data_IF_267672489707
#
_entry.id   IF_267672489707
#
_cell.length_a   1.000
_cell.length_b   1.000
_cell.length_c   1.000
_cell.angle_alpha   90.00
_cell.angle_beta   90.00
_cell.angle_gamma   90.00
#
_symmetry.space_group_name_H-M   'P 1'
#
loop_
_entity.id
_entity.type
_entity.pdbx_description
1 polymer ?
#
# COMPACT_ATOMS: atom_id res chain seq x y z
N UNK A 1 -52.56 -5.30 -21.44
CA UNK A 1 -54.08 -4.98 -20.41
C UNK A 1 -54.19 -6.04 -19.57
N UNK A 2 -54.28 -7.57 -20.04
CA UNK A 2 -55.07 -8.70 -19.50
C UNK A 2 -53.87 -9.03 -18.16
N UNK A 3 -52.97 -9.10 -19.02
CA UNK A 3 -51.60 -9.55 -18.05
C UNK A 3 -51.35 -8.96 -17.44
N UNK A 4 -51.69 -7.41 -17.01
CA UNK A 4 -51.76 -6.25 -15.79
C UNK A 4 -52.69 -6.89 -14.32
N UNK A 5 -53.67 -6.92 -15.20
CA UNK A 5 -54.84 -7.50 -14.41
C UNK A 5 -54.97 -8.93 -13.66
N UNK A 6 -54.19 -10.02 -14.52
CA UNK A 6 -53.58 -11.17 -13.57
C UNK A 6 -53.03 -11.09 -12.56
N UNK A 7 -52.12 -10.34 -13.09
CA UNK A 7 -51.02 -10.46 -11.98
C UNK A 7 -51.22 -9.46 -10.54
N UNK A 8 -52.46 -8.33 -10.68
CA UNK A 8 -53.05 -7.74 -9.68
C UNK A 8 -54.16 -8.88 -8.84
N UNK A 9 -54.80 -9.30 -9.90
CA UNK A 9 -55.86 -10.20 -9.24
C UNK A 9 -54.89 -11.78 -8.11
N UNK A 10 -54.00 -11.92 -9.06
CA UNK A 10 -52.67 -12.63 -7.82
C UNK A 10 -52.38 -11.94 -6.62
N UNK A 11 -51.90 -10.99 -6.81
CA UNK A 11 -50.95 -10.11 -5.84
C UNK A 11 -52.45 -10.33 -4.69
N UNK A 12 -53.50 -9.70 -4.75
CA UNK A 12 -54.70 -9.51 -3.90
C UNK A 12 -55.39 -10.44 -3.70
N UNK A 13 -55.11 -12.02 -4.33
CA UNK A 13 -56.39 -12.83 -4.57
C UNK A 13 -56.64 -13.36 -3.47
N UNK A 14 -55.78 -13.30 -1.87
CA UNK A 14 -56.17 -13.59 -0.58
C UNK A 14 -57.13 -12.66 -0.49
N UNK A 15 -57.11 -11.58 -0.58
CA UNK A 15 -57.64 -9.79 0.44
C UNK A 15 -59.11 -10.56 -0.33
N UNK A 16 -59.46 -10.56 -2.30
CA UNK A 16 -60.57 -10.90 -2.71
C UNK A 16 -61.15 -12.07 -1.98
N UNK A 17 -60.83 -12.80 -1.71
CA UNK A 17 -61.12 -14.60 -1.30
C UNK A 17 -61.80 -13.82 -0.28
N UNK A 18 -61.05 -13.10 1.20
CA UNK A 18 -61.87 -12.33 2.48
C UNK A 18 -62.85 -11.83 2.00
N UNK A 19 -62.78 -10.77 1.59
CA UNK A 19 -63.74 -9.83 1.07
C UNK A 19 -65.18 -10.46 0.36
N UNK A 20 -64.80 -11.20 -0.60
CA UNK A 20 -66.12 -12.42 -0.98
C UNK A 20 -66.68 -13.38 0.30
N UNK A 21 -66.08 -13.67 1.54
CA UNK A 21 -66.28 -14.28 1.94
C UNK A 21 -67.26 -13.46 3.46
N UNK A 22 -66.35 -12.35 3.66
CA UNK A 22 -66.89 -11.29 4.27
C UNK A 22 -68.65 -11.08 4.02
N UNK A 23 -68.17 -10.87 2.61
CA UNK A 23 -69.63 -10.33 1.82
C UNK A 23 -70.70 -11.58 2.13
N UNK A 24 -70.26 -12.38 1.95
CA UNK A 24 -71.39 -13.85 2.10
C UNK A 24 -72.30 -14.22 2.73
N UNK A 25 -71.66 -13.88 4.06
CA UNK A 25 -72.25 -14.08 5.39
C UNK A 25 -73.33 -13.71 5.27
N UNK A 26 -73.26 -12.18 5.27
CA UNK A 26 -74.49 -11.53 5.31
C UNK A 26 -75.82 -12.51 4.36
N UNK A 27 -75.66 -13.43 3.41
CA UNK A 27 -76.48 -13.36 2.61
C UNK A 27 -76.78 -14.88 2.97
N UNK A 28 -75.65 -15.96 3.83
CA UNK A 28 -75.84 -16.96 4.23
C UNK A 28 -76.72 -17.04 5.76
N UNK A 29 -76.59 -15.53 6.08
CA UNK A 29 -77.60 -16.17 7.57
C UNK A 29 -78.98 -15.62 6.89
N UNK A 30 -79.09 -14.72 6.04
CA UNK A 30 -80.39 -14.33 5.55
C UNK A 30 -81.15 -15.69 5.22
N UNK A 31 -80.35 -16.64 4.42
CA UNK A 31 -80.78 -17.80 3.96
C UNK A 31 -80.75 -18.96 5.03
N UNK A 32 -80.49 -18.85 5.83
CA UNK A 32 -80.29 -19.81 7.39
C UNK A 32 -81.71 -19.51 8.18
N UNK A 33 -82.02 -18.22 8.26
CA UNK A 33 -83.50 -17.92 8.86
C UNK A 33 -84.77 -17.92 8.45
N UNK A 34 -84.45 -18.41 6.96
CA UNK A 34 -85.43 -19.20 6.24
C UNK A 34 -86.22 -19.94 6.58
N UNK A 35 -84.84 -21.18 7.27
CA UNK A 35 -85.82 -22.68 7.42
C UNK A 35 -86.29 -22.26 8.95
N UNK A 36 -87.34 -22.93 9.56
CA UNK A 36 -87.92 -22.84 10.54
C UNK A 36 -87.11 -23.10 11.36
N UNK A 37 -86.74 -22.82 12.70
CA UNK A 37 -85.86 -22.62 14.00
C UNK A 37 -86.34 -23.41 15.33
N UNK A 38 -85.93 -23.67 15.62
CA UNK A 38 -86.93 -24.93 16.51
C UNK A 38 -86.19 -23.97 18.13
N UNK A 39 -86.03 -22.68 17.93
CA UNK A 39 -85.74 -21.26 18.85
C UNK A 39 -85.84 -20.27 18.30
N UNK A 40 -86.32 -19.20 19.17
CA UNK A 40 -86.97 -17.45 18.99
C UNK A 40 -85.86 -17.11 18.79
N UNK A 41 -84.54 -17.46 17.64
CA UNK A 41 -83.41 -16.52 18.31
C UNK A 41 -83.89 -15.44 16.58
N UNK A 42 -84.18 -14.68 16.70
CA UNK A 42 -85.01 -13.50 15.88
C UNK A 42 -84.31 -12.70 16.39
N UNK A 43 -83.46 -11.83 16.67
CA UNK A 43 -82.99 -10.33 17.57
C UNK A 43 -83.68 -9.00 16.58
N UNK A 44 -84.20 -8.24 17.83
CA UNK A 44 -84.78 -7.23 17.26
C UNK A 44 -83.95 -6.46 16.00
N UNK A 45 -85.05 -5.12 15.36
CA UNK A 45 -83.37 -4.25 14.74
C UNK A 45 -82.90 -4.08 15.73
N UNK A 46 -82.27 -3.50 16.47
CA UNK A 46 -81.35 -2.91 17.49
C UNK A 46 -80.40 -3.65 17.56
N UNK A 47 -80.77 -5.19 17.64
CA UNK A 47 -79.79 -6.36 17.70
C UNK A 47 -78.93 -6.36 16.50
N UNK A 48 -79.65 -6.68 15.69
CA UNK A 48 -79.17 -6.60 14.34
C UNK A 48 -78.66 -5.80 13.92
N UNK A 49 -78.70 -4.39 14.31
CA UNK A 49 -78.22 -3.35 13.54
C UNK A 49 -76.41 -3.05 14.32
N UNK A 50 -76.48 -4.00 15.79
CA UNK A 50 -75.22 -3.94 16.50
C UNK A 50 -74.45 -4.95 16.02
N UNK A 51 -75.50 -6.09 15.95
CA UNK A 51 -74.33 -7.15 14.86
C UNK A 51 -73.79 -6.88 13.86
N UNK A 52 -74.61 -6.14 12.73
CA UNK A 52 -73.55 -5.28 11.35
C UNK A 52 -72.29 -4.28 11.86
N UNK A 53 -73.12 -3.61 12.71
CA UNK A 53 -72.12 -2.52 13.10
C UNK A 53 -70.86 -3.24 13.69
N UNK A 54 -70.51 -4.04 14.27
CA UNK A 54 -69.77 -4.57 14.79
C UNK A 54 -69.07 -5.87 13.80
N UNK A 55 -69.83 -6.49 13.27
CA UNK A 55 -69.02 -7.10 12.34
C UNK A 55 -68.35 -6.54 11.21
N UNK A 56 -68.82 -5.34 10.54
CA UNK A 56 -68.33 -4.48 9.57
C UNK A 56 -67.02 -4.15 10.10
N UNK A 57 -66.88 -3.63 11.31
CA UNK A 57 -66.02 -2.63 12.29
C UNK A 57 -64.85 -3.76 12.30
N UNK A 58 -65.51 -5.13 12.77
CA UNK A 58 -64.02 -6.17 12.39
C UNK A 58 -63.81 -6.32 11.15
N UNK A 59 -64.25 -6.74 10.10
CA UNK A 59 -63.67 -6.90 8.96
C UNK A 59 -62.95 -5.87 8.30
N UNK A 60 -63.26 -4.60 8.90
CA UNK A 60 -62.25 -3.37 8.34
C UNK A 60 -60.88 -3.49 8.89
N UNK A 61 -61.13 -3.98 10.35
CA UNK A 61 -59.91 -3.81 11.11
C UNK A 61 -59.19 -5.20 10.54
N UNK A 62 -59.74 -6.17 9.89
CA UNK A 62 -58.80 -7.57 9.52
C UNK A 62 -58.30 -7.17 7.74
N UNK A 63 -58.98 -6.24 7.48
CA UNK A 63 -58.30 -5.80 6.18
C UNK A 63 -57.03 -5.00 6.28
N UNK A 64 -56.98 -3.93 7.19
CA UNK A 64 -56.13 -2.62 7.38
C UNK A 64 -54.88 -3.47 8.06
N UNK A 65 -55.16 -4.77 9.09
CA UNK A 65 -54.13 -5.81 9.41
C UNK A 65 -53.71 -6.06 8.36
N UNK A 66 -54.22 -6.76 7.55
CA UNK A 66 -53.94 -7.69 6.57
C UNK A 66 -52.97 -6.42 5.63
N UNK A 67 -53.01 -5.58 4.92
CA UNK A 67 -52.13 -4.56 4.34
C UNK A 67 -50.81 -4.29 5.14
N UNK A 68 -51.22 -3.40 5.90
CA UNK A 68 -50.13 -3.15 6.88
C UNK A 68 -49.00 -4.69 7.56
N UNK A 69 -49.70 -5.72 7.25
CA UNK A 69 -48.76 -6.81 7.39
C UNK A 69 -47.90 -7.21 6.22
N UNK A 70 -48.79 -6.85 5.26
CA UNK A 70 -47.90 -6.96 3.46
C UNK A 70 -46.57 -6.40 3.33
N UNK A 71 -47.62 -4.87 3.65
CA UNK A 71 -46.44 -3.76 3.28
C UNK A 71 -45.26 -4.09 4.72
N UNK A 72 -45.33 -4.29 5.68
CA UNK A 72 -44.14 -4.49 6.71
C UNK A 72 -43.45 -5.52 6.12
N UNK A 73 -43.60 -6.85 5.82
CA UNK A 73 -43.05 -7.71 4.75
C UNK A 73 -41.93 -7.67 3.94
N UNK A 74 -42.43 -6.43 2.90
CA UNK A 74 -41.70 -5.71 2.44
C UNK A 74 -41.43 -4.55 2.21
N UNK A 75 -41.17 -4.36 3.67
CA UNK A 75 -40.52 -3.04 4.04
C UNK A 75 -39.29 -3.93 5.03
N UNK A 76 -39.50 -4.90 5.50
CA UNK A 76 -38.14 -5.83 6.00
C UNK A 76 -37.45 -6.33 5.03
N UNK A 77 -37.76 -6.82 3.96
CA UNK A 77 -36.99 -7.44 3.12
C UNK A 77 -36.34 -6.55 2.22
N UNK A 78 -36.57 -5.24 2.08
CA UNK A 78 -35.91 -3.77 1.16
C UNK A 78 -34.82 -3.71 2.18
N UNK A 79 -35.49 -3.30 4.03
CA UNK A 79 -34.24 -2.87 4.70
C UNK A 79 -32.95 -4.30 4.40
N UNK A 80 -33.49 -5.10 4.64
CA UNK A 80 -32.68 -6.53 4.78
C UNK A 80 -31.75 -6.61 3.53
N UNK A 81 -32.04 -6.18 2.11
CA UNK A 81 -31.22 -6.16 0.77
C UNK A 81 -30.39 -4.91 1.27
N UNK A 82 -30.85 -3.70 1.41
CA UNK A 82 -30.12 -2.67 1.59
C UNK A 82 -28.88 -2.67 2.87
N UNK A 83 -29.10 -3.02 4.12
CA UNK A 83 -27.92 -3.47 4.74
C UNK A 83 -27.24 -4.28 4.82
N UNK A 84 -27.79 -5.58 4.06
CA UNK A 84 -26.41 -6.47 3.02
C UNK A 84 -25.68 -5.65 2.39
N UNK A 85 -25.95 -4.64 1.46
CA UNK A 85 -25.13 -4.04 0.53
C UNK A 85 -24.30 -3.05 0.90
N UNK A 86 -24.90 -2.05 2.14
CA UNK A 86 -24.32 -1.27 2.92
C UNK A 86 -23.04 -1.76 3.51
N UNK A 87 -23.10 -3.14 4.37
CA UNK A 87 -22.14 -3.40 4.98
C UNK A 87 -21.83 -4.64 4.15
N UNK A 88 -21.65 -4.84 2.86
CA UNK A 88 -20.35 -4.90 1.63
C UNK A 88 -19.89 -4.01 1.64
N UNK A 89 -20.15 -2.53 1.28
CA UNK A 89 -19.69 -1.58 0.76
C UNK A 89 -19.07 -1.02 1.90
N UNK A 90 -19.27 -0.91 3.19
CA UNK A 90 -18.35 -0.50 4.72
C UNK A 90 -17.39 -1.59 4.83
N UNK A 91 -17.54 -2.91 4.46
CA UNK A 91 -16.36 -3.74 4.76
C UNK A 91 -14.99 -3.64 3.70
N UNK A 92 -15.71 -3.46 2.40
CA UNK A 92 -14.77 -3.05 1.24
C UNK A 92 -14.18 -2.06 1.60
N UNK A 93 -14.84 -1.55 2.08
CA UNK A 93 -14.23 0.25 2.78
C UNK A 93 -13.35 0.32 3.55
N UNK A 94 -13.42 -0.31 4.74
CA UNK A 94 -12.36 -0.92 5.67
C UNK A 94 -11.51 -1.85 5.00
N UNK A 95 -11.30 -2.81 3.97
CA UNK A 95 -10.48 -3.59 3.58
C UNK A 95 -9.10 -2.75 2.93
N UNK A 96 -10.20 -1.65 2.45
CA UNK A 96 -9.43 -0.87 1.31
C UNK A 96 -8.62 0.20 2.64
N UNK A 97 -9.01 0.93 3.04
CA UNK A 97 -8.33 1.14 4.50
C UNK A 97 -7.43 0.90 5.16
N UNK A 98 -7.58 -0.18 5.18
CA UNK A 98 -6.24 -1.11 5.78
C UNK A 98 -4.97 -1.71 5.18
N UNK A 99 -5.40 -1.89 3.62
CA UNK A 99 -4.75 -1.81 2.72
C UNK A 99 -3.75 -0.19 2.70
N UNK A 100 -4.22 0.30 2.27
CA UNK A 100 -3.80 1.94 2.32
C UNK A 100 -2.69 2.37 3.66
N UNK A 101 -3.51 1.57 4.99
CA UNK A 101 -2.30 1.93 6.04
C UNK A 101 -1.05 0.93 5.91
N UNK A 102 -1.43 -0.16 5.77
CA UNK A 102 -0.04 -1.23 5.76
C UNK A 102 0.85 -0.77 4.34
N UNK A 103 0.23 -0.34 3.23
CA UNK A 103 1.19 0.26 2.12
C UNK A 103 1.63 1.68 2.30
N UNK A 104 0.97 2.22 3.41
CA UNK A 104 1.62 3.94 3.45
C UNK A 104 2.87 3.47 5.12
N UNK A 105 2.30 2.45 5.60
CA UNK A 105 3.52 1.92 6.83
C UNK A 105 4.67 1.73 6.17
N UNK A 106 4.52 0.33 4.94
CA UNK A 106 5.69 0.22 4.66
C UNK A 106 6.51 0.99 3.26
N UNK A 107 6.27 2.29 2.70
CA UNK A 107 6.35 3.03 2.36
C UNK A 107 7.51 3.96 2.93
N UNK A 108 7.26 3.99 4.53
CA UNK A 108 7.30 5.01 5.60
C UNK A 108 8.84 4.37 6.12
N UNK A 109 8.90 3.05 6.24
CA UNK A 109 10.05 2.54 6.37
C UNK A 109 10.85 2.29 5.19
N UNK A 110 10.49 2.24 4.12
CA UNK A 110 11.40 2.52 3.35
C UNK A 110 11.79 3.96 2.56
N UNK A 111 11.25 4.83 3.02
CA UNK A 111 11.98 5.88 2.83
C UNK A 111 13.17 6.46 3.99
N UNK A 112 12.70 5.54 5.28
CA UNK A 112 13.66 5.76 6.68
C UNK A 112 15.06 4.64 6.36
N UNK A 113 15.17 3.42 5.38
CA UNK A 113 15.80 2.37 4.77
C UNK A 113 16.87 3.51 3.82
N UNK A 114 15.87 4.03 2.64
CA UNK A 114 16.76 4.60 1.33
C UNK A 114 17.59 6.21 1.81
N UNK A 115 17.24 6.83 3.03
CA UNK A 115 17.96 8.10 3.91
C UNK A 115 19.14 7.54 4.56
N UNK A 116 18.84 6.44 5.21
CA UNK A 116 20.42 5.59 5.71
C UNK A 116 20.99 5.07 4.26
N UNK A 117 20.75 4.50 3.86
CA UNK A 117 21.35 3.64 3.03
C UNK A 117 22.02 4.81 1.33
N UNK A 118 21.43 5.85 1.36
CA UNK A 118 21.73 7.02 0.57
C UNK A 118 22.80 7.69 1.37
N UNK A 119 22.68 7.42 2.39
CA UNK A 119 23.26 8.09 3.79
C UNK A 119 25.15 7.42 3.68
N UNK A 120 25.07 6.95 3.98
CA UNK A 120 25.95 5.89 4.07
C UNK A 120 27.39 6.18 3.27
N UNK A 121 26.91 6.60 1.66
CA UNK A 121 28.27 6.82 0.66
C UNK A 121 28.36 8.36 1.02
N UNK A 122 28.74 8.78 2.23
CA UNK A 122 29.45 9.91 2.21
C UNK A 122 31.03 10.79 1.61
N UNK A 123 30.62 11.09 0.81
CA UNK A 123 32.11 11.92 0.19
C UNK A 123 33.18 12.78 1.59
N UNK A 124 32.65 12.88 2.26
CA UNK A 124 33.05 13.95 3.67
C UNK A 124 34.14 12.72 4.30
N UNK A 125 33.50 11.30 4.68
CA UNK A 125 34.40 10.49 5.22
C UNK A 125 35.06 9.95 4.82
N UNK A 126 35.09 9.73 3.22
CA UNK A 126 36.13 9.46 2.24
C UNK A 126 37.26 10.41 2.29
N UNK A 127 36.94 12.15 1.88
CA UNK A 127 37.60 12.62 2.50
C UNK A 127 38.60 12.45 3.40
N UNK A 128 37.81 12.60 4.81
CA UNK A 128 38.66 12.51 6.12
C UNK A 128 39.69 11.45 6.18
N UNK A 129 38.78 10.12 5.62
CA UNK A 129 39.91 8.56 5.71
C UNK A 129 41.56 9.56 4.89
N UNK A 130 41.23 9.72 3.51
CA UNK A 130 42.33 10.46 2.96
C UNK A 130 43.19 11.14 3.77
N UNK A 131 42.97 12.49 4.26
CA UNK A 131 43.50 13.37 5.10
C UNK A 131 43.98 12.41 6.49
N UNK A 132 43.45 11.52 7.11
CA UNK A 132 44.29 10.58 7.47
C UNK A 132 45.36 9.56 7.42
N UNK A 133 45.16 9.55 5.97
CA UNK A 133 46.11 8.25 5.45
C UNK A 133 47.30 9.03 5.74
N UNK A 134 47.60 10.39 5.42
CA UNK A 134 48.81 10.78 5.30
C UNK A 134 49.83 10.88 6.70
N UNK A 135 49.34 10.88 7.84
CA UNK A 135 49.63 11.02 9.14
C UNK A 135 49.91 9.51 9.30
N UNK A 136 48.73 8.41 8.85
CA UNK A 136 48.60 7.13 9.64
C UNK A 136 47.65 6.53 8.79
N UNK A 137 48.46 5.28 7.45
CA UNK A 137 47.92 5.04 6.85
C UNK A 137 46.92 3.86 7.83
N UNK A 138 47.00 2.68 8.76
CA UNK A 138 46.88 1.80 9.40
C UNK A 138 45.31 2.89 9.67
N UNK A 139 45.41 3.33 10.82
CA UNK A 139 44.13 4.28 11.15
C UNK A 139 43.34 4.81 9.98
N UNK A 140 43.33 5.07 8.82
CA UNK A 140 42.53 5.61 8.04
C UNK A 140 42.69 4.15 6.65
N UNK A 141 43.00 3.07 7.41
CA UNK A 141 42.18 1.81 6.43
C UNK A 141 41.20 1.30 7.42
N UNK A 142 41.56 1.44 8.49
CA UNK A 142 39.98 0.61 9.48
C UNK A 142 39.11 2.28 9.70
N UNK A 143 39.03 2.76 9.26
CA UNK A 143 38.14 4.20 8.41
C UNK A 143 37.36 3.74 7.49
N UNK A 144 37.99 3.50 6.97
CA UNK A 144 37.18 2.78 5.11
C UNK A 144 37.01 1.47 5.47
N UNK A 145 37.81 0.29 6.17
CA UNK A 145 36.77 -0.29 6.87
C UNK A 145 35.17 -0.66 7.24
N UNK A 146 35.27 0.50 8.52
CA UNK A 146 33.97 1.22 9.29
C UNK A 146 33.15 1.59 8.23
N UNK A 147 32.98 2.14 6.93
CA UNK A 147 32.74 2.60 6.03
C UNK A 147 31.59 1.42 4.88
N UNK A 148 32.73 0.66 5.02
CA UNK A 148 32.10 -0.47 3.98
C UNK A 148 31.09 -1.51 5.31
N UNK A 149 31.43 -1.56 6.52
CA UNK A 149 30.31 -2.10 7.47
C UNK A 149 29.36 -1.11 7.43
N UNK A 150 29.12 -0.35 7.81
CA UNK A 150 28.09 1.08 8.20
C UNK A 150 27.24 0.44 6.62
N UNK A 151 28.04 0.40 5.24
CA UNK A 151 27.26 0.19 3.82
C UNK A 151 26.64 -1.27 4.09
N UNK A 152 27.42 -1.75 4.21
CA UNK A 152 26.94 -3.58 4.35
C UNK A 152 25.27 -3.48 5.42
N UNK A 153 25.61 -2.99 6.33
CA UNK A 153 24.04 -2.26 7.31
C UNK A 153 23.07 -2.29 6.37
N UNK A 154 23.39 -0.60 6.08
CA UNK A 154 22.32 -0.14 5.51
C UNK A 154 21.48 -1.23 4.17
N UNK A 155 22.88 -1.59 3.35
CA UNK A 155 22.13 -2.35 2.00
C UNK A 155 21.19 -3.55 2.66
N UNK A 156 22.00 -4.37 4.09
CA UNK A 156 20.72 -5.16 3.99
C UNK A 156 19.74 -4.55 4.78
N UNK A 157 19.36 -3.69 5.38
CA UNK A 157 18.51 -2.98 5.93
C UNK A 157 17.33 -2.64 4.58
N UNK A 158 17.57 -2.15 3.71
CA UNK A 158 17.21 -1.71 2.39
C UNK A 158 16.72 -2.91 1.51
N UNK A 159 17.32 -4.43 1.83
CA UNK A 159 16.79 -5.59 1.44
C UNK A 159 15.36 -5.94 2.22
N UNK A 160 15.66 -6.19 3.54
CA UNK A 160 14.50 -6.51 4.36
C UNK A 160 13.08 -5.73 4.30
N UNK A 161 13.68 -4.24 3.94
CA UNK A 161 12.28 -3.98 3.70
C UNK A 161 11.53 -3.99 2.69
N UNK A 162 12.14 -3.89 1.35
CA UNK A 162 12.16 -5.01 0.30
C UNK A 162 11.58 -3.75 -0.70
N UNK A 163 11.88 -3.85 -2.06
CA UNK A 163 11.60 -2.89 -3.22
C UNK A 163 10.48 -3.92 -3.44
N UNK A 164 8.86 -2.90 -4.18
CA UNK A 164 8.13 -2.99 -4.74
C UNK A 164 7.51 -3.02 -6.02
N UNK A 165 6.76 -3.05 -6.50
CA UNK A 165 6.02 -1.88 -7.55
C UNK A 165 6.72 -2.32 -9.07
N UNK A 166 6.51 -1.52 -10.20
CA UNK A 166 6.76 -1.84 -11.32
C UNK A 166 8.29 -1.29 -11.82
N UNK A 167 8.56 -0.42 -10.86
CA UNK A 167 10.34 0.76 -10.90
C UNK A 167 11.00 -0.10 -9.91
N UNK A 168 10.98 -1.39 -9.17
CA UNK A 168 11.92 -1.57 -8.61
C UNK A 168 12.93 -1.97 -9.46
N UNK A 169 13.22 -3.12 -10.35
CA UNK A 169 14.32 -3.34 -11.19
C UNK A 169 15.16 -2.20 -11.62
N UNK A 170 14.60 -0.75 -11.68
CA UNK A 170 15.95 0.13 -12.25
C UNK A 170 16.15 0.43 -10.83
N UNK A 171 15.47 0.80 -9.65
CA UNK A 171 16.05 1.37 -8.44
C UNK A 171 17.11 0.13 -8.01
N UNK A 172 17.35 -0.93 -7.94
CA UNK A 172 17.56 -2.23 -7.71
C UNK A 172 19.00 -2.39 -8.74
N UNK A 173 18.58 -2.24 -9.76
CA UNK A 173 20.18 -2.30 -10.79
C UNK A 173 20.99 -0.43 -10.52
N UNK A 174 20.55 0.47 -10.29
CA UNK A 174 20.82 1.73 -10.01
C UNK A 174 21.98 1.24 -8.58
N UNK A 175 21.49 1.16 -7.56
CA UNK A 175 21.73 0.83 -5.93
C UNK A 175 23.14 -0.31 -6.21
N UNK A 176 22.65 -1.37 -6.82
CA UNK A 176 23.43 -2.98 -7.28
C UNK A 176 25.10 -1.84 -8.05
N UNK A 177 24.91 -1.36 -9.11
CA UNK A 177 25.76 -0.65 -9.71
C UNK A 177 26.69 0.35 -8.68
N UNK A 178 26.08 1.33 -8.14
CA UNK A 178 26.76 2.01 -7.42
C UNK A 178 27.16 1.51 -6.05
N UNK A 179 26.83 0.30 -5.43
CA UNK A 179 27.67 -0.20 -4.78
C UNK A 179 28.35 -0.91 -4.63
N UNK A 180 28.58 -1.27 -5.81
CA UNK A 180 30.21 -1.86 -6.46
C UNK A 180 31.21 -0.94 -6.77
N UNK A 181 30.59 0.16 -7.51
CA UNK A 181 31.06 1.57 -7.77
C UNK A 181 32.46 1.94 -6.28
N UNK A 182 31.34 1.90 -4.90
CA UNK A 182 31.81 2.56 -3.99
C UNK A 182 32.56 1.30 -3.28
N UNK A 183 32.49 0.47 -3.41
CA UNK A 183 33.35 -0.64 -2.76
C UNK A 183 34.42 -1.18 -3.48
N UNK A 184 34.77 -0.91 -4.95
CA UNK A 184 35.86 -0.72 -5.88
C UNK A 184 36.50 0.94 -5.12
N UNK A 185 36.25 1.12 -5.58
CA UNK A 185 36.68 2.70 -4.72
C UNK A 185 37.69 3.17 -3.35
N UNK A 186 36.97 2.42 -2.54
CA UNK A 186 37.61 2.00 -1.22
C UNK A 186 38.44 1.01 -1.25
N UNK A 187 38.66 0.03 -2.15
CA UNK A 187 39.20 -1.33 -1.99
C UNK A 187 40.45 -0.74 -3.07
N UNK A 188 40.50 0.16 -3.70
CA UNK A 188 41.49 1.25 -4.29
C UNK A 188 42.63 1.83 -3.77
N UNK A 189 41.70 2.70 -2.91
CA UNK A 189 42.34 3.28 -1.91
C UNK A 189 43.00 2.94 -0.56
N UNK A 190 42.49 1.68 -0.23
CA UNK A 190 43.07 0.54 0.62
C UNK A 190 44.27 0.13 0.28
N UNK A 191 44.57 -0.40 -1.41
CA UNK A 191 45.61 -0.87 -1.64
C UNK A 191 46.82 0.04 -1.95
N UNK A 192 46.45 1.43 -1.81
CA UNK A 192 47.53 2.30 -2.05
C UNK A 192 47.86 2.11 -0.31
N UNK A 193 47.04 2.30 0.69
CA UNK A 193 47.32 1.86 2.19
C UNK A 193 48.28 1.16 2.73
N UNK A 194 48.11 -0.62 2.01
CA UNK A 194 48.26 -1.66 2.31
C UNK A 194 49.73 -1.43 1.89
N UNK A 195 49.83 -0.83 0.56
CA UNK A 195 51.00 -0.51 -0.23
C UNK A 195 52.40 0.32 0.52
N UNK A 196 51.77 1.51 1.33
CA UNK A 196 52.56 2.52 2.31
C UNK A 196 52.50 1.81 3.55
N UNK A 197 52.16 1.10 4.21
CA UNK A 197 52.01 0.21 5.24
C UNK A 197 52.86 -0.81 5.25
N UNK A 198 52.86 -1.26 4.22
CA UNK A 198 54.29 -2.54 4.31
C UNK A 198 55.61 -1.86 3.78
N UNK A 199 55.67 -0.89 2.72
CA UNK A 199 57.29 -0.83 2.44
C UNK A 199 57.57 0.16 3.36
N UNK A 200 58.87 -0.16 3.95
CA UNK A 200 59.86 0.03 4.70
C UNK A 200 60.60 1.88 3.75
N UNK A 201 60.22 2.15 2.92
CA UNK A 201 60.62 3.52 2.64
C UNK A 201 59.85 3.82 1.11
N UNK A 202 58.24 4.08 1.02
CA UNK A 202 57.31 4.01 0.39
C UNK A 202 58.29 4.94 -0.63
N UNK A 203 58.43 4.90 -2.01
CA UNK A 203 58.29 6.02 -2.99
C UNK A 203 57.12 6.07 -3.71
N UNK A 204 56.49 6.95 -4.54
CA UNK A 204 55.39 6.91 -5.73
C UNK A 204 56.37 6.32 -7.14
N UNK A 205 57.11 6.50 -7.18
CA UNK A 205 57.83 5.59 -8.55
C UNK A 205 57.92 4.38 -8.47
N UNK A 206 58.22 3.48 -6.74
CA UNK A 206 58.01 2.66 -7.35
C UNK A 206 56.87 1.89 -6.55
N UNK A 207 55.98 2.67 -6.01
CA UNK A 207 54.46 2.15 -6.26
C UNK A 207 54.09 2.03 -7.62
N UNK A 208 54.27 2.83 -8.17
CA UNK A 208 53.90 3.17 -9.67
C UNK A 208 54.25 1.79 -10.73
N UNK A 209 55.34 1.46 -10.78
CA UNK A 209 55.71 0.06 -10.99
C UNK A 209 55.06 -1.06 -10.52
N UNK A 210 55.04 -1.20 -8.88
CA UNK A 210 54.32 -2.37 -8.57
C UNK A 210 52.41 -2.18 -8.60
N UNK A 211 51.90 -1.36 -9.16
CA UNK A 211 50.43 -0.80 -9.14
C UNK A 211 50.30 -1.67 -10.37
N UNK A 212 51.26 -2.20 -11.24
CA UNK A 212 50.45 -2.98 -12.40
C UNK A 212 50.17 -4.27 -12.37
N UNK A 213 50.81 -4.24 -11.21
CA UNK A 213 50.39 -6.20 -10.85
C UNK A 213 49.17 -6.32 -9.90
N UNK A 214 49.27 -5.01 -9.23
CA UNK A 214 48.03 -4.85 -8.62
C UNK A 214 46.57 -4.87 -8.49
N UNK A 215 45.78 -6.07 -8.58
CA UNK A 215 44.40 -6.21 -7.93
C UNK A 215 43.62 -4.74 -7.61
N UNK A 216 43.75 -3.75 -8.25
CA UNK A 216 42.93 -2.57 -8.82
C UNK A 216 42.44 -2.23 -9.58
N UNK A 217 41.47 -1.54 -9.67
CA UNK A 217 40.62 -0.99 -11.10
C UNK A 217 41.19 -0.28 -12.29
N UNK A 218 41.00 -0.12 -13.68
CA UNK A 218 41.18 0.31 -14.39
C UNK A 218 41.44 2.06 -14.40
N UNK A 219 40.38 2.16 -13.66
CA UNK A 219 39.91 3.76 -13.43
C UNK A 219 41.18 4.39 -12.30
N UNK A 220 41.83 3.25 -11.35
CA UNK A 220 42.95 3.81 -10.43
C UNK A 220 44.06 3.79 -11.26
N UNK A 221 44.59 2.80 -12.33
CA UNK A 221 45.70 2.69 -13.14
C UNK A 221 45.49 3.82 -13.93
N UNK A 222 44.56 4.58 -14.25
CA UNK A 222 44.35 5.05 -15.61
C UNK A 222 44.77 6.58 -14.42
N UNK A 223 44.56 6.73 -13.50
CA UNK A 223 44.99 7.89 -12.27
C UNK A 223 46.60 8.14 -11.82
N UNK A 224 46.74 6.98 -11.53
CA UNK A 224 48.10 6.65 -11.28
C UNK A 224 48.95 7.18 -12.19
N UNK A 225 48.99 6.97 -13.42
CA UNK A 225 49.78 6.96 -14.99
C UNK A 225 49.87 8.36 -14.78
N UNK A 226 48.02 9.35 -14.55
CA UNK A 226 47.96 10.49 -14.88
C UNK A 226 48.56 11.55 -13.67
N UNK A 227 48.81 11.05 -12.81
CA UNK A 227 49.75 11.60 -11.51
C UNK A 227 50.88 11.17 -11.33
N UNK A 228 51.80 10.30 -11.83
CA UNK A 228 52.90 10.23 -12.46
C UNK A 228 53.20 10.89 -13.05
N UNK A 229 52.84 11.20 -14.81
CA UNK A 229 53.15 12.45 -15.49
C UNK A 229 53.58 13.18 -15.50
N UNK A 230 52.82 13.91 -14.30
CA UNK A 230 52.89 15.62 -12.91
C UNK A 230 54.26 16.08 -12.39
N UNK A 231 55.35 16.68 -13.22
CA UNK A 231 56.65 16.97 -12.90
C UNK A 231 56.43 17.65 -11.76
N UNK A 232 55.80 18.75 -11.37
CA UNK A 232 55.80 19.77 -10.26
C UNK A 232 55.07 19.37 -9.06
N UNK A 233 54.67 17.91 -8.72
CA UNK A 233 54.07 17.50 -7.32
C UNK A 233 55.31 17.03 -6.61
N UNK A 234 55.03 17.84 -5.49
CA UNK A 234 55.85 17.12 -4.13
C UNK A 234 55.25 15.56 -3.82
N UNK A 235 56.52 14.66 -3.27
CA UNK A 235 56.38 13.43 -3.29
C UNK A 235 55.65 12.97 -2.23
N UNK A 236 55.25 13.34 -1.29
CA UNK A 236 54.13 13.09 0.25
C UNK A 236 53.22 13.47 -0.24
N UNK A 237 52.88 14.23 -1.35
CA UNK A 237 51.51 14.54 -1.96
C UNK A 237 50.90 13.69 -2.65
N UNK A 238 51.59 13.36 -3.65
CA UNK A 238 51.24 12.08 -5.11
C UNK A 238 50.22 10.97 -4.20
N UNK A 239 50.81 10.16 -3.47
CA UNK A 239 49.46 9.36 -2.79
C UNK A 239 48.45 9.82 -2.81
N UNK A 240 47.94 11.03 -2.29
CA UNK A 240 47.07 11.26 -1.35
C UNK A 240 46.16 11.94 -2.89
N UNK A 241 46.92 12.44 -3.74
CA UNK A 241 46.52 13.06 -5.03
C UNK A 241 45.44 11.91 -5.99
N UNK A 242 46.56 10.86 -6.25
CA UNK A 242 45.60 10.07 -6.32
C UNK A 242 44.92 9.07 -5.75
N UNK A 243 44.31 9.32 -4.69
CA UNK A 243 43.52 8.74 -3.45
C UNK A 243 42.04 9.70 -3.81
N UNK A 244 42.65 10.90 -3.43
CA UNK A 244 41.56 12.27 -3.92
C UNK A 244 40.84 12.10 -5.01
N UNK A 245 41.96 11.90 -6.19
CA UNK A 245 41.23 11.91 -7.75
C UNK A 245 39.97 10.78 -7.87
N UNK A 246 40.47 9.50 -7.28
CA UNK A 246 39.46 8.14 -7.41
C UNK A 246 38.59 8.45 -6.41
N UNK A 247 38.05 8.93 -5.42
CA UNK A 247 37.03 9.25 -4.31
C UNK A 247 35.82 10.03 -4.87
N UNK A 248 36.86 11.13 -6.28
CA UNK A 248 35.99 12.23 -6.35
C UNK A 248 34.73 11.63 -7.36
N UNK A 249 34.90 10.46 -8.00
CA UNK A 249 33.56 10.18 -8.98
C UNK A 249 32.71 9.70 -8.04
N UNK A 250 32.35 9.46 -6.65
CA UNK A 250 31.85 9.40 -5.81
C UNK A 250 30.84 10.13 -5.81
N UNK A 251 30.97 11.52 -5.41
CA UNK A 251 30.69 13.02 -5.34
C UNK A 251 29.68 12.83 -6.54
N UNK A 252 30.61 12.96 -7.79
CA UNK A 252 29.68 13.66 -9.36
C UNK A 252 28.53 12.73 -8.85
N UNK A 253 28.67 11.28 -8.85
CA UNK A 253 27.83 10.03 -8.96
C UNK A 253 26.73 9.84 -8.04
N UNK A 254 26.84 10.66 -6.72
CA UNK A 254 25.59 10.83 -5.77
C UNK A 254 24.86 11.31 -5.70
N UNK A 255 24.86 12.78 -6.71
CA UNK A 255 23.19 12.78 -7.18
C UNK A 255 22.15 11.80 -7.57
N UNK A 256 22.67 10.95 -8.83
CA UNK A 256 22.03 9.66 -9.37
C UNK A 256 21.28 8.89 -9.09
N UNK A 257 21.68 8.20 -7.68
CA UNK A 257 21.02 7.79 -6.21
C UNK A 257 20.19 8.50 -5.70
N UNK A 258 20.49 9.62 -5.53
CA UNK A 258 18.88 10.38 -4.62
C UNK A 258 18.19 10.19 -5.92
N UNK A 259 18.35 10.73 -6.89
CA UNK A 259 17.16 10.95 -7.84
C UNK A 259 16.34 9.78 -8.21
N UNK A 260 16.95 8.92 -8.03
CA UNK A 260 16.26 7.21 -8.37
C UNK A 260 15.61 7.22 -7.28
N UNK A 261 16.01 6.99 -5.94
CA UNK A 261 14.88 7.05 -4.89
C UNK A 261 13.81 7.53 -4.70
N UNK A 262 14.11 9.04 -5.26
CA UNK A 262 13.44 10.33 -4.91
C UNK A 262 11.89 10.04 -5.94
N UNK A 263 12.40 9.71 -7.72
CA UNK A 263 11.20 9.08 -8.30
C UNK A 263 10.77 7.58 -8.01
N UNK A 264 11.45 6.87 -7.67
CA UNK A 264 11.00 5.53 -6.68
C UNK A 264 9.35 6.06 -6.11
N UNK A 265 10.14 6.58 -4.84
CA UNK A 265 8.83 7.16 -3.41
C UNK A 265 7.75 7.87 -3.90
N UNK A 266 8.42 8.70 -5.20
CA UNK A 266 6.73 9.46 -5.63
C UNK A 266 6.32 8.62 -6.16
N UNK A 267 6.39 7.79 -6.95
CA UNK A 267 5.74 6.83 -7.71
C UNK A 267 5.02 5.93 -7.13
N UNK A 268 5.30 5.34 -6.08
CA UNK A 268 4.93 4.30 -5.11
C UNK A 268 4.00 5.55 -4.21
N UNK A 269 3.66 6.80 -4.00
CA UNK A 269 3.13 7.51 -2.79
C UNK A 269 1.60 7.69 -3.75
N UNK A 270 1.72 7.63 -4.78
CA UNK A 270 1.32 8.13 -6.24
C UNK A 270 -0.03 6.67 -6.24
N UNK A 271 0.45 5.38 -6.41
CA UNK A 271 0.43 4.40 -6.34
C UNK A 271 -0.38 4.20 -5.37
N UNK A 272 -0.33 4.34 -3.98
CA UNK A 272 -1.13 3.96 -2.45
C UNK A 272 -2.09 4.64 -2.45
N UNK A 273 -1.72 6.55 -2.89
CA UNK A 273 -2.99 7.47 -2.63
C UNK A 273 -4.10 7.06 -3.60
N UNK A 274 -3.88 6.28 -4.46
CA UNK A 274 -4.75 5.74 -5.56
C UNK A 274 -5.76 4.62 -4.88
N UNK A 275 -5.71 4.09 -3.56
CA UNK A 275 -6.43 2.68 -3.17
C UNK A 275 -7.86 3.40 -2.36
N UNK A 276 -7.40 4.77 -2.08
CA UNK A 276 -8.96 4.97 -1.40
C UNK A 276 -9.36 5.82 -2.58
N UNK A 277 -9.10 6.17 -3.63
CA UNK A 277 -9.88 7.24 -4.65
C UNK A 277 -10.59 6.32 -5.86
N UNK A 278 -10.04 5.31 -6.43
CA UNK A 278 -10.47 4.30 -6.94
C UNK A 278 -12.51 4.05 -6.99
N UNK A 279 -12.93 3.95 -5.24
CA UNK A 279 -14.03 3.72 -4.89
C UNK A 279 -15.21 5.09 -4.81
N UNK A 280 -13.74 6.48 -5.09
CA UNK A 280 -15.32 7.81 -4.81
C UNK A 280 -15.52 7.99 -6.33
N UNK A 281 -15.18 7.17 -7.47
CA UNK A 281 -15.52 6.95 -9.10
C UNK A 281 -16.54 6.07 -9.73
N UNK A 282 -16.70 4.95 -8.28
CA UNK A 282 -18.20 3.98 -8.90
C UNK A 282 -19.33 4.96 -8.44
#
# INVERSE_FOLDING_TARGET
MINYIKKWMQKYRWTIIIVILVTSIPIAINFILLFPSFTSIVGDNTEWLSFWSGYISAAVAFVILHIQRMDSKKQIENNKKENKRENEENRKLQLNILKYQQEMQWLNMFRQASIEYVSAYTYNDLVHSINVMRENPKDAFKILGHLLERLAKCDTNLAYVGMRGKNMEKLYNTCASFFILYNDVIDDVQHIMVYIINSKNPTFEAFCIDSTDMQITEDMKHIISFVAAQKDLDMEQRFNDVAMSRIKCIEERAAEIRDVFATYIATEQKRIDEILTKNLKQ
#
